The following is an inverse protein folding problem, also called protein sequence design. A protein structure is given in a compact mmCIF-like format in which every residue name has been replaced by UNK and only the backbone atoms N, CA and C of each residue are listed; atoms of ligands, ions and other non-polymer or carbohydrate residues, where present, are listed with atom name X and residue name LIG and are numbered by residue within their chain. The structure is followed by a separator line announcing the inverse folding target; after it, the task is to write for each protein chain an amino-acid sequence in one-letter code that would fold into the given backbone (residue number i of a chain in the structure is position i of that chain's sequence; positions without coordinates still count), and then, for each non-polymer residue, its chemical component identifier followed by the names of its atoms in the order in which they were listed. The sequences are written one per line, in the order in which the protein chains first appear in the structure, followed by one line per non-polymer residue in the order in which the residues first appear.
data_IF_803600739217
#
_entry.id   IF_803600739217
#
_cell.length_a   1.000
_cell.length_b   1.000
_cell.length_c   1.000
_cell.angle_alpha   90.00
_cell.angle_beta   90.00
_cell.angle_gamma   90.00
#
_symmetry.space_group_name_H-M   'P 1'
#
loop_
_entity.id
_entity.type
_entity.pdbx_description
1 polymer ?
#
# COMPACT_ATOMS: atom_id res chain seq x y z
N UNK A 1 -21.84 1.00 -6.46
CA UNK A 1 -21.11 1.22 -5.10
C UNK A 1 -21.04 0.12 -4.45
N UNK A 2 -21.53 -0.60 -3.78
CA UNK A 2 -21.51 -1.52 -2.96
C UNK A 2 -20.47 -2.70 -2.90
N UNK A 3 -21.22 -3.03 -4.50
CA UNK A 3 -20.07 -4.27 -5.08
C UNK A 3 -18.77 -3.74 -5.43
N UNK A 4 -18.06 -2.70 -5.96
CA UNK A 4 -16.97 -2.10 -6.15
C UNK A 4 -16.21 -2.04 -5.09
N UNK A 5 -17.04 -1.33 -3.58
CA UNK A 5 -16.09 -1.12 -2.16
C UNK A 5 -15.91 -2.23 -2.13
N UNK A 6 -16.42 -3.93 -2.29
CA UNK A 6 -16.52 -4.68 -1.57
C UNK A 6 -15.05 -5.94 -2.72
N UNK A 7 -15.11 -5.12 -3.81
CA UNK A 7 -13.91 -5.76 -4.59
C UNK A 7 -12.50 -5.29 -4.00
N UNK A 8 -12.66 -3.99 -3.75
CA UNK A 8 -11.50 -3.19 -3.14
C UNK A 8 -10.76 -3.82 -1.98
N UNK A 9 -11.73 -4.20 -0.87
CA UNK A 9 -11.98 -4.80 0.89
C UNK A 9 -11.14 -6.61 0.44
N UNK A 10 -11.73 -6.64 -0.67
CA UNK A 10 -11.30 -8.51 -0.92
C UNK A 10 -9.85 -8.66 -1.38
N UNK A 11 -9.95 -7.08 -2.59
CA UNK A 11 -7.99 -7.23 -3.16
C UNK A 11 -7.60 -6.97 -1.87
N UNK A 12 -7.76 -5.91 -0.76
CA UNK A 12 -6.75 -5.76 0.24
C UNK A 12 -6.31 -6.99 1.17
N UNK A 13 -7.38 -7.80 1.40
CA UNK A 13 -7.38 -8.93 2.49
C UNK A 13 -6.29 -9.87 1.32
N UNK A 14 -6.75 -10.07 0.01
CA UNK A 14 -5.91 -11.20 -0.79
C UNK A 14 -4.67 -10.73 -0.92
N UNK A 15 -3.87 -9.01 -1.19
CA UNK A 15 -2.72 -8.87 -1.16
C UNK A 15 -2.21 -8.70 0.61
N UNK A 16 -2.69 -8.49 1.15
CA UNK A 16 -2.17 -8.41 2.41
C UNK A 16 -1.98 -6.94 2.72
N UNK A 17 -2.77 -5.94 2.62
CA UNK A 17 -2.22 -4.98 2.57
C UNK A 17 -1.82 -4.41 4.07
N UNK A 18 -2.72 -4.70 5.07
CA UNK A 18 -1.80 -4.82 6.51
C UNK A 18 -0.69 -4.77 6.49
N UNK A 19 -0.33 -6.36 6.61
CA UNK A 19 0.92 -6.70 6.86
C UNK A 19 1.94 -6.01 6.08
N UNK A 20 1.80 -5.73 4.53
CA UNK A 20 2.94 -4.83 3.80
C UNK A 20 2.78 -3.88 4.51
N UNK A 21 1.86 -2.80 5.18
CA UNK A 21 2.05 -1.71 6.06
C UNK A 21 2.91 -2.18 7.09
N UNK A 22 2.46 -3.41 8.09
CA UNK A 22 3.77 -3.32 9.26
C UNK A 22 4.83 -3.75 8.73
N UNK A 23 5.02 -4.63 7.86
CA UNK A 23 6.44 -4.59 6.87
C UNK A 23 7.30 -3.55 6.48
N UNK A 24 6.34 -2.61 5.78
CA UNK A 24 7.57 -1.75 4.87
C UNK A 24 7.54 -0.79 6.47
N UNK A 25 7.29 -0.47 7.46
CA UNK A 25 7.62 0.31 8.60
C UNK A 25 8.80 -0.17 9.22
N UNK A 26 9.04 -2.13 9.42
CA UNK A 26 9.99 -2.52 9.72
C UNK A 26 10.91 -2.27 9.07
N UNK A 27 10.73 -2.50 7.72
CA UNK A 27 11.81 -2.03 6.66
C UNK A 27 12.67 -0.35 6.87
N UNK A 28 11.34 0.43 6.99
CA UNK A 28 11.90 1.85 7.42
C UNK A 28 13.16 1.92 7.89
N UNK A 29 12.86 1.11 9.35
CA UNK A 29 13.88 1.31 10.13
C UNK A 29 15.14 0.56 10.16
N UNK A 30 15.16 -0.36 9.13
CA UNK A 30 16.46 -1.21 9.01
C UNK A 30 16.98 -0.31 7.60
N UNK A 31 16.36 0.58 7.02
CA UNK A 31 16.88 1.37 5.97
C UNK A 31 17.39 2.27 6.20
N UNK A 32 17.45 2.56 7.52
CA UNK A 32 17.26 3.84 8.31
C UNK A 32 18.77 3.58 9.24
N UNK A 33 19.09 2.41 9.20
CA UNK A 33 20.54 1.91 9.93
C UNK A 33 21.76 2.26 9.34
N UNK A 34 22.66 2.95 9.82
CA UNK A 34 24.08 3.26 9.03
C UNK A 34 24.93 1.98 8.46
N UNK A 35 24.95 0.97 9.47
CA UNK A 35 25.43 -0.31 9.51
C UNK A 35 25.18 -0.96 8.31
N UNK A 36 23.84 -0.99 7.85
CA UNK A 36 23.03 -1.68 7.13
C UNK A 36 23.95 -1.43 5.43
N UNK A 37 24.98 -0.70 5.27
CA UNK A 37 25.63 -0.56 3.91
C UNK A 37 26.99 -1.04 4.30
N UNK A 38 27.19 -1.62 5.46
CA UNK A 38 28.26 -2.44 5.30
C UNK A 38 28.01 -4.10 5.10
N UNK A 39 26.97 -4.52 4.71
CA UNK A 39 26.90 -5.28 4.05
C UNK A 39 25.73 -5.30 3.09
N UNK A 40 26.84 -4.69 1.81
CA UNK A 40 26.16 -4.36 0.36
C UNK A 40 24.72 -5.36 -0.36
N UNK A 41 24.90 -7.04 0.33
CA UNK A 41 24.14 -7.49 -0.32
C UNK A 41 22.64 -7.75 0.70
N UNK A 42 23.06 -7.91 1.59
CA UNK A 42 21.89 -7.00 2.69
C UNK A 42 21.21 -5.80 2.14
N UNK A 43 22.00 -4.68 2.22
CA UNK A 43 21.26 -3.70 1.89
C UNK A 43 20.61 -3.67 0.66
N UNK A 44 21.15 -4.11 -0.63
CA UNK A 44 20.14 -4.77 -1.86
C UNK A 44 19.04 -5.19 -1.67
N UNK A 45 18.90 -6.61 -0.85
CA UNK A 45 17.60 -7.06 -0.72
C UNK A 45 16.99 -6.32 0.48
N UNK A 46 16.97 -5.91 1.29
CA UNK A 46 16.32 -4.85 2.17
C UNK A 46 15.62 -4.05 1.44
N UNK A 47 16.54 -2.57 0.16
CA UNK A 47 15.73 -1.98 -0.03
C UNK A 47 15.43 -1.99 -1.50
N UNK A 48 15.18 -3.56 -2.03
CA UNK A 48 14.55 -3.95 -3.24
C UNK A 48 12.55 -4.40 -2.30
N UNK A 49 13.20 -5.16 -1.09
CA UNK A 49 11.92 -5.61 -1.01
C UNK A 49 10.97 -3.99 -0.14
N UNK A 50 11.95 -2.99 0.31
CA UNK A 50 11.26 -1.67 0.64
C UNK A 50 10.42 -1.16 -0.77
N UNK A 51 11.43 -0.88 -1.99
CA UNK A 51 10.95 -0.62 -2.88
C UNK A 51 9.40 -1.31 -3.77
N UNK A 52 9.46 -2.18 -3.68
CA UNK A 52 8.52 -3.17 -4.06
C UNK A 52 7.21 -3.01 -3.14
N UNK A 53 7.27 -3.00 -1.81
CA UNK A 53 6.61 -3.51 -0.87
C UNK A 53 5.69 -1.48 -1.00
N UNK A 54 6.69 -0.62 -0.88
CA UNK A 54 6.36 0.64 -0.71
C UNK A 54 5.40 1.12 -2.38
N UNK A 55 5.88 0.61 -3.59
CA UNK A 55 5.21 0.97 -5.19
C UNK A 55 3.64 -0.09 -4.50
N UNK A 56 3.53 -1.20 -4.18
CA UNK A 56 2.46 -2.07 -4.13
C UNK A 56 1.38 -1.09 -3.28
N UNK A 57 1.93 -0.80 -2.26
CA UNK A 57 0.49 0.10 -1.15
C UNK A 57 0.29 1.61 -1.81
N UNK A 58 1.19 1.82 -2.60
CA UNK A 58 1.11 3.33 -3.26
C UNK A 58 -0.22 3.14 -4.35
N UNK A 59 0.12 2.36 -5.23
CA UNK A 59 -0.58 1.97 -6.06
C UNK A 59 -2.13 1.20 -5.42
N UNK A 60 -2.31 0.85 -4.23
CA UNK A 60 -3.45 0.12 -3.83
C UNK A 60 -4.34 1.63 -3.13
N UNK A 61 -3.32 2.27 -2.19
CA UNK A 61 -4.29 3.24 -1.75
C UNK A 61 -4.67 4.48 -2.80
N UNK A 62 -3.69 4.34 -3.97
CA UNK A 62 -4.64 5.03 -5.17
C UNK A 62 -5.80 4.87 -5.39
N UNK A 63 -5.91 3.35 -5.77
CA UNK A 63 -7.04 3.07 -6.20
C UNK A 63 -8.14 2.75 -5.28
N UNK A 64 -7.75 2.59 -4.12
CA UNK A 64 -9.27 2.65 -2.80
C UNK A 64 -9.67 4.46 -2.71
N UNK A 65 -8.90 5.07 -3.05
CA UNK A 65 -8.95 6.41 -2.58
C UNK A 65 -9.79 6.62 -4.17
N UNK A 66 -9.75 6.36 -4.98
CA UNK A 66 -10.33 6.22 -6.47
C UNK A 66 -11.70 6.20 -6.03
N UNK A 67 -12.02 4.91 -5.59
CA UNK A 67 -13.29 4.48 -4.92
C UNK A 67 -14.28 5.17 -4.25
N UNK A 68 -13.60 5.56 -3.09
CA UNK A 68 -13.94 6.99 -2.12
C UNK A 68 -14.25 7.64 -2.93
N UNK A 69 -14.02 8.53 -3.46
CA UNK A 69 -13.77 9.91 -4.65
C UNK A 69 -15.29 9.38 -5.32
N UNK A 70 -15.05 8.18 -6.21
CA UNK A 70 -16.28 8.00 -6.61
C UNK A 70 -17.67 7.40 -5.77
N UNK A 71 -17.88 7.31 -4.70
CA UNK A 71 -18.63 7.11 -3.76
C UNK A 71 -19.49 8.65 -3.31
N UNK A 72 -18.65 9.19 -3.07
CA UNK A 72 -19.14 10.85 -2.57
C UNK A 72 -19.43 11.06 -3.95
N UNK A 73 -18.80 11.53 -5.34
CA UNK A 73 -19.82 11.97 -6.51
C UNK A 73 -21.15 11.44 -7.01
N UNK A 74 -21.06 9.85 -6.82
CA UNK A 74 -22.34 9.07 -7.20
C UNK A 74 -23.71 9.79 -6.02
N UNK A 75 -23.23 9.89 -5.03
CA UNK A 75 -23.68 10.34 -3.65
C UNK A 75 -24.70 11.64 -4.06
N UNK A 76 -23.70 12.44 -4.73
CA UNK A 76 -24.00 13.88 -4.44
C UNK A 76 -24.76 14.05 -5.79
N UNK A 77 -24.94 12.99 -7.22
CA UNK A 77 -25.76 13.13 -8.22
C UNK A 77 -26.75 12.57 -8.41
N UNK A 78 -27.29 12.09 -7.13
CA UNK A 78 -28.71 11.26 -6.40
C UNK A 78 -29.12 12.22 -5.48
N UNK A 79 -28.47 13.15 -4.58
CA UNK A 79 -28.99 13.88 -4.46
C UNK A 79 -29.65 14.96 -5.11
N UNK A 80 -29.61 15.15 -6.47
CA UNK A 80 -29.94 16.42 -7.07
C UNK A 80 -31.57 15.84 -8.35
#
# INVERSE_FOLDING_TARGET
MGEVRRRVDEAAAYLKIDASRARLAELEIEVAKPDLWNDQENAKRVNTEYSNLKGDLEEFTSLASAVDDLEVLHEMAREI
#
